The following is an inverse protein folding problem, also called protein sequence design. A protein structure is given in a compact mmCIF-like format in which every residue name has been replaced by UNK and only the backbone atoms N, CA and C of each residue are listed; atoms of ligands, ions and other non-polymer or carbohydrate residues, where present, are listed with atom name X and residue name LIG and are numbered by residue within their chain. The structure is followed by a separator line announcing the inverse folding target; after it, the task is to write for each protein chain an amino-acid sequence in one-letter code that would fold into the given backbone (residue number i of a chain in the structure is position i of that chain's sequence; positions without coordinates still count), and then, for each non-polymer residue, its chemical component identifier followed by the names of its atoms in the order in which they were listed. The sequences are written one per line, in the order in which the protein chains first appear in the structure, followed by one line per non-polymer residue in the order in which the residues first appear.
data_IF_111630222897
#
_entry.id   IF_111630222897
#
_cell.length_a   1.000
_cell.length_b   1.000
_cell.length_c   1.000
_cell.angle_alpha   90.00
_cell.angle_beta   90.00
_cell.angle_gamma   90.00
#
_symmetry.space_group_name_H-M   'P 1'
#
loop_
_entity.id
_entity.type
_entity.pdbx_description
1 polymer ?
#
# COMPACT_ATOMS: atom_id res chain seq x y z
N UNK A 1 25.12 9.87 2.81
CA UNK A 1 24.76 10.70 2.38
C UNK A 1 24.99 11.11 0.28
N UNK A 2 26.23 10.40 -0.16
CA UNK A 2 26.42 10.19 -1.30
C UNK A 2 25.23 9.28 -1.81
N UNK A 3 25.16 7.93 -1.10
CA UNK A 3 23.77 6.87 -1.83
C UNK A 3 22.35 7.49 -1.95
N UNK A 4 21.88 8.03 -1.33
CA UNK A 4 21.21 8.37 -1.37
C UNK A 4 20.72 9.34 -3.06
N UNK A 5 22.02 9.96 -2.92
CA UNK A 5 21.97 11.21 -4.94
C UNK A 5 21.90 9.88 -6.10
N UNK A 6 22.35 9.05 -5.75
CA UNK A 6 22.41 7.95 -7.08
C UNK A 6 21.70 7.34 -7.51
N UNK A 7 20.76 6.93 -6.48
CA UNK A 7 19.24 6.28 -6.54
C UNK A 7 18.42 7.12 -6.88
N UNK A 8 18.38 8.61 -6.61
CA UNK A 8 17.04 9.67 -7.05
C UNK A 8 17.76 9.83 -8.63
N UNK A 9 19.00 9.66 -9.04
CA UNK A 9 19.36 9.85 -10.27
C UNK A 9 19.11 9.52 -11.13
N UNK A 10 19.02 7.64 -10.76
CA UNK A 10 18.83 6.21 -11.80
C UNK A 10 17.06 6.46 -11.38
N UNK A 11 16.80 6.46 -10.51
CA UNK A 11 15.21 5.76 -10.54
C UNK A 11 14.10 6.96 -10.13
N UNK A 12 14.81 8.14 -10.12
CA UNK A 12 13.74 9.46 -10.71
C UNK A 12 12.63 9.44 -9.65
N UNK A 13 11.63 10.18 -9.99
CA UNK A 13 10.89 10.57 -9.16
C UNK A 13 9.93 9.92 -8.90
N UNK A 14 10.19 8.65 -9.32
CA UNK A 14 8.92 7.38 -9.19
C UNK A 14 9.36 6.57 -7.62
N UNK A 15 10.55 6.64 -7.19
CA UNK A 15 11.10 6.57 -5.65
C UNK A 15 10.31 7.03 -4.55
N UNK A 16 10.42 8.53 -5.13
CA UNK A 16 9.63 9.58 -3.59
C UNK A 16 8.46 9.24 -4.01
N UNK A 17 7.69 9.36 -5.04
CA UNK A 17 6.19 8.99 -5.20
C UNK A 17 5.48 7.75 -4.11
N UNK A 18 6.65 6.09 -4.81
CA UNK A 18 5.96 5.43 -4.42
C UNK A 18 6.60 4.81 -3.07
N UNK A 19 7.49 5.88 -1.74
CA UNK A 19 7.89 5.83 -0.57
C UNK A 19 7.02 7.13 0.34
N UNK A 20 6.59 7.95 -0.37
CA UNK A 20 5.22 8.79 0.07
C UNK A 20 4.14 8.05 0.22
N UNK A 21 3.55 7.74 -0.89
CA UNK A 21 2.66 6.95 -0.90
C UNK A 21 2.37 5.95 0.18
N UNK A 22 3.81 4.90 0.34
CA UNK A 22 3.79 3.61 1.26
C UNK A 22 3.38 4.35 2.69
N UNK A 23 4.31 5.35 2.60
CA UNK A 23 3.76 5.77 3.99
C UNK A 23 2.40 6.92 4.55
N UNK A 24 1.74 6.88 3.49
CA UNK A 24 0.74 7.81 3.45
C UNK A 24 -0.48 5.78 3.94
N UNK A 25 -0.06 5.42 2.92
CA UNK A 25 -0.47 3.81 3.26
C UNK A 25 -0.96 3.58 4.40
N UNK A 26 0.43 3.22 5.32
CA UNK A 26 0.73 2.74 6.67
C UNK A 26 -0.17 3.51 7.26
N UNK A 27 -0.09 5.10 7.31
CA UNK A 27 -0.57 6.27 8.05
C UNK A 27 -2.29 5.63 7.94
N UNK A 28 -2.76 5.89 7.11
CA UNK A 28 -4.12 5.48 6.30
C UNK A 28 -4.95 4.06 7.06
N UNK A 29 -4.10 3.13 6.85
CA UNK A 29 -4.75 1.77 7.86
C UNK A 29 -4.55 1.60 9.07
N UNK A 30 -3.60 2.34 9.62
CA UNK A 30 -3.90 3.09 11.36
C UNK A 30 -5.01 3.27 11.30
N UNK A 31 -5.55 4.25 10.86
CA UNK A 31 -6.48 5.20 10.74
C UNK A 31 -7.90 4.58 11.11
N UNK A 32 -8.37 3.30 9.25
CA UNK A 32 -8.85 2.54 9.12
C UNK A 32 -9.41 1.52 10.54
N UNK A 33 -8.30 1.34 11.37
CA UNK A 33 -8.93 0.36 12.41
C UNK A 33 -9.46 1.27 13.54
N UNK A 34 -8.73 2.22 13.65
CA UNK A 34 -8.76 3.25 14.87
C UNK A 34 -10.38 3.67 14.91
N UNK A 35 -11.14 3.98 13.60
CA UNK A 35 -12.20 4.77 13.18
C UNK A 35 -13.64 3.73 13.70
N UNK A 36 -13.10 2.52 13.45
CA UNK A 36 -13.93 1.47 13.86
C UNK A 36 -13.66 1.03 15.44
N UNK A 37 -13.10 0.79 16.16
CA UNK A 37 -12.44 0.88 17.26
C UNK A 37 -13.42 1.55 18.55
N UNK A 38 -14.89 0.68 18.40
CA UNK A 38 -16.10 1.99 19.07
C UNK A 38 -15.77 1.64 20.65
N UNK A 39 -15.02 0.92 21.32
CA UNK A 39 -14.90 1.07 22.92
C UNK A 39 -14.04 2.27 23.25
N UNK A 40 -12.94 2.23 22.17
CA UNK A 40 -11.95 3.36 22.18
C UNK A 40 -12.40 4.46 22.27
N UNK A 41 -13.38 4.66 20.86
CA UNK A 41 -13.92 5.82 20.66
C UNK A 41 -14.70 6.49 21.66
N UNK A 42 -16.11 5.34 22.24
CA UNK A 42 -16.47 6.07 23.10
C UNK A 42 -16.02 6.35 24.55
N UNK A 43 -14.74 5.80 24.99
CA UNK A 43 -13.86 6.40 26.10
C UNK A 43 -13.35 7.54 25.55
N UNK A 44 -12.47 8.36 24.35
CA UNK A 44 -12.50 9.25 24.00
C UNK A 44 -13.40 10.06 24.47
N UNK A 45 -14.66 9.82 24.00
CA UNK A 45 -15.91 10.80 24.07
C UNK A 45 -15.93 11.21 25.67
N UNK A 46 -15.60 10.77 26.46
CA UNK A 46 -15.81 11.06 28.27
C UNK A 46 -14.54 12.00 28.18
N UNK A 47 -13.68 12.35 27.05
CA UNK A 47 -12.94 13.22 27.72
C UNK A 47 -13.23 14.73 26.86
N UNK A 48 -12.71 16.29 27.44
CA UNK A 48 -13.21 17.12 26.05
C UNK A 48 -13.05 16.96 25.18
N UNK A 49 -12.24 15.96 24.03
CA UNK A 49 -11.44 16.02 23.07
C UNK A 49 -12.99 16.19 22.00
N UNK A 50 -14.21 15.56 22.38
CA UNK A 50 -15.53 16.26 22.06
C UNK A 50 -15.91 17.20 21.26
N UNK A 51 -15.32 18.46 22.35
CA UNK A 51 -15.55 19.38 21.63
C UNK A 51 -14.91 20.32 20.69
N UNK A 52 -13.57 19.30 19.98
CA UNK A 52 -12.93 20.30 19.23
C UNK A 52 -13.39 18.85 18.25
N UNK A 53 -13.37 17.64 18.18
CA UNK A 53 -13.22 16.99 17.29
C UNK A 53 -14.83 15.91 16.86
N UNK A 54 -15.84 15.99 16.01
CA UNK A 54 -16.52 15.05 15.66
C UNK A 54 -16.95 13.48 15.95
N UNK A 55 -16.55 13.05 16.72
CA UNK A 55 -16.22 11.48 17.34
C UNK A 55 -17.49 11.00 17.03
N UNK A 56 -18.91 11.48 16.67
CA UNK A 56 -19.54 10.44 16.01
C UNK A 56 -19.95 10.27 14.97
N UNK A 57 -19.01 11.20 13.79
CA UNK A 57 -18.80 10.75 12.84
C UNK A 57 -18.01 10.09 12.21
N UNK A 58 -17.53 9.26 13.29
CA UNK A 58 -16.36 8.23 12.75
C UNK A 58 -16.80 7.41 11.73
N UNK A 59 -17.67 7.06 11.12
CA UNK A 59 -18.40 6.02 10.41
C UNK A 59 -17.86 7.50 9.14
N UNK A 60 -18.29 8.47 9.11
CA UNK A 60 -17.69 9.35 7.36
C UNK A 60 -16.33 9.60 7.33
N UNK A 61 -16.31 9.64 8.74
CA UNK A 61 -14.31 9.55 8.21
C UNK A 61 -13.87 8.62 7.83
N UNK A 62 -14.34 7.01 8.58
CA UNK A 62 -13.87 6.08 8.33
C UNK A 62 -13.89 5.77 6.58
N UNK A 63 -14.80 6.03 5.89
CA UNK A 63 -15.35 6.31 4.84
C UNK A 63 -14.03 7.84 3.86
N UNK A 64 -13.71 8.58 4.39
CA UNK A 64 -12.64 9.58 3.91
C UNK A 64 -11.71 8.95 3.99
N UNK A 65 -10.90 8.42 4.80
CA UNK A 65 -9.60 7.64 4.93
C UNK A 65 -9.65 6.85 4.33
N UNK A 66 -10.91 5.84 3.85
CA UNK A 66 -10.56 4.95 2.71
C UNK A 66 -10.24 5.62 1.10
N UNK A 67 -11.11 6.69 0.89
CA UNK A 67 -11.02 6.91 -0.53
C UNK A 67 -9.07 7.44 -0.24
N UNK A 68 -9.17 8.23 0.72
CA UNK A 68 -7.68 8.79 0.44
C UNK A 68 -6.57 7.39 0.39
N UNK A 69 -6.81 6.82 1.24
CA UNK A 69 -6.33 4.84 1.13
C UNK A 69 -6.51 4.62 0.00
N UNK A 70 -6.99 4.37 -0.39
CA UNK A 70 -7.58 4.15 -2.39
C UNK A 70 -6.60 4.93 -3.39
N UNK A 71 -6.47 6.25 -3.51
CA UNK A 71 -6.06 6.94 -4.22
C UNK A 71 -4.26 6.87 -3.63
N UNK A 72 -3.99 6.92 -2.87
CA UNK A 72 -2.77 6.76 -2.49
C UNK A 72 -2.19 5.26 -2.93
N UNK A 73 -2.95 4.42 -2.59
CA UNK A 73 -2.83 2.42 -3.17
C UNK A 73 -2.33 2.47 -4.49
N UNK A 74 -3.24 4.07 -5.61
CA UNK A 74 -3.09 3.98 -6.92
C UNK A 74 -2.17 4.54 -7.69
N UNK A 75 -2.02 5.56 -6.54
CA UNK A 75 -0.61 5.83 -6.59
C UNK A 75 0.74 5.17 -6.43
N UNK A 76 0.56 4.64 -5.60
CA UNK A 76 1.79 3.76 -4.96
C UNK A 76 2.06 2.69 -5.69
N UNK A 77 0.92 2.10 -6.53
CA UNK A 77 0.82 0.60 -7.53
C UNK A 77 1.38 1.27 -8.81
N UNK A 78 0.99 2.83 -9.67
CA UNK A 78 1.35 3.38 -10.88
C UNK A 78 2.93 3.23 -10.64
N UNK A 79 3.15 4.14 -9.11
CA UNK A 79 4.85 4.39 -9.03
C UNK A 79 5.54 3.21 -8.53
N UNK A 80 5.08 1.91 -8.45
CA UNK A 80 6.11 1.18 -8.60
C UNK A 80 6.29 0.44 -10.36
N UNK A 81 5.35 0.49 -10.96
CA UNK A 81 4.75 0.08 -12.34
C UNK A 81 6.05 1.08 -13.27
N UNK A 82 6.23 2.25 -12.99
CA UNK A 82 6.99 3.33 -13.98
C UNK A 82 8.54 2.90 -13.17
N UNK A 83 8.55 2.67 -11.70
CA UNK A 83 9.82 2.05 -11.48
C UNK A 83 10.71 0.76 -12.01
N UNK A 84 9.56 -0.41 -11.76
CA UNK A 84 9.98 -1.59 -12.67
C UNK A 84 9.90 -1.07 -14.12
N UNK A 85 9.69 -0.57 -15.02
CA UNK A 85 9.90 0.46 -16.50
C UNK A 85 10.93 0.71 -16.68
N UNK A 86 11.59 1.70 -15.64
CA UNK A 86 12.98 2.27 -15.86
C UNK A 86 14.40 1.52 -15.26
N UNK A 87 13.87 0.37 -14.33
CA UNK A 87 14.84 -0.57 -14.31
C UNK A 87 14.83 -1.79 -15.22
N UNK A 88 14.15 -2.13 -15.65
CA UNK A 88 13.77 -2.74 -17.27
C UNK A 88 14.46 -2.64 -18.06
N UNK A 89 14.86 -1.11 -18.11
CA UNK A 89 15.40 -0.20 -19.36
C UNK A 89 16.65 -0.09 -19.15
N UNK A 90 17.10 -0.18 -17.61
CA UNK A 90 18.72 0.59 -16.96
C UNK A 90 19.74 -1.01 -17.73
N UNK A 91 21.20 -0.57 -18.32
CA UNK A 91 21.72 -1.72 -18.55
C UNK A 91 22.21 -2.57 -17.16
N UNK A 92 22.41 -3.57 -17.11
CA UNK A 92 22.61 -5.05 -16.30
C UNK A 92 23.74 -4.17 -15.44
N UNK A 93 24.78 -3.66 -15.96
CA UNK A 93 25.89 -3.04 -15.11
C UNK A 93 25.50 -2.20 -13.98
N UNK A 94 24.72 -1.68 -14.01
CA UNK A 94 24.13 -0.45 -13.13
C UNK A 94 23.19 -1.43 -12.24
N UNK A 95 22.38 -2.11 -12.80
CA UNK A 95 21.66 -3.07 -11.82
C UNK A 95 21.88 -4.10 -10.74
N UNK A 96 23.22 -4.61 -11.28
CA UNK A 96 24.13 -5.36 -10.30
C UNK A 96 24.73 -4.25 -9.10
N UNK A 97 24.98 -2.99 -9.67
CA UNK A 97 25.24 -2.40 -8.15
C UNK A 97 24.16 -1.53 -7.11
N UNK A 98 23.11 -1.65 -7.84
CA UNK A 98 21.64 -1.30 -7.16
C UNK A 98 21.01 -2.38 -6.30
N UNK A 99 21.36 -3.89 -6.87
CA UNK A 99 21.04 -4.68 -6.78
C UNK A 99 21.66 -6.33 -6.11
N UNK A 100 23.13 -6.24 -5.58
CA UNK A 100 23.88 -6.39 -4.55
C UNK A 100 23.06 -8.06 -4.20
N UNK A 101 22.01 -7.56 -3.30
CA UNK A 101 21.49 -8.59 -2.08
C UNK A 101 20.34 -9.55 -3.48
N UNK A 102 20.34 -9.74 -4.49
CA UNK A 102 19.26 -10.17 -5.11
C UNK A 102 20.37 -10.82 -6.08
N UNK A 103 20.69 -11.98 -5.57
CA UNK A 103 21.70 -13.03 -6.68
C UNK A 103 20.45 -13.14 -7.87
N UNK A 104 20.62 -13.04 -8.88
CA UNK A 104 20.36 -13.03 -10.39
C UNK A 104 20.58 -14.22 -10.94
N UNK A 105 20.31 -15.18 -10.61
CA UNK A 105 21.15 -16.85 -10.82
C UNK A 105 21.18 -16.71 -12.56
N UNK A 106 20.77 -16.01 -13.45
CA UNK A 106 20.61 -15.91 -14.94
C UNK A 106 20.84 -14.91 -15.45
N UNK A 107 21.52 -14.32 -16.53
CA UNK A 107 21.88 -13.50 -17.31
C UNK A 107 20.90 -12.99 -18.45
N UNK A 108 19.96 -13.00 -17.98
CA UNK A 108 18.32 -12.50 -18.44
C UNK A 108 18.02 -11.40 -17.60
N UNK A 109 18.01 -10.25 -18.33
CA UNK A 109 17.26 -8.88 -17.96
C UNK A 109 15.58 -9.04 -16.88
N UNK A 110 15.37 -8.89 -15.86
CA UNK A 110 14.34 -8.83 -15.35
C UNK A 110 13.19 -8.15 -15.99
N UNK A 111 12.20 -8.54 -16.84
CA UNK A 111 11.10 -7.84 -17.33
C UNK A 111 10.36 -7.59 -16.31
N UNK A 112 8.97 -6.32 -16.77
CA UNK A 112 8.39 -5.81 -15.48
C UNK A 112 7.74 -7.00 -15.06
N UNK A 113 6.98 -7.82 -15.81
CA UNK A 113 6.45 -9.32 -15.94
C UNK A 113 6.89 -10.16 -14.43
N UNK A 114 8.34 -10.47 -14.46
CA UNK A 114 9.57 -11.07 -13.46
C UNK A 114 9.01 -10.46 -12.16
N UNK A 115 9.15 -8.63 -12.26
CA UNK A 115 9.06 -8.12 -11.14
C UNK A 115 7.58 -7.85 -9.96
N UNK A 116 6.52 -8.60 -10.99
CA UNK A 116 5.14 -8.18 -10.52
C UNK A 116 5.14 -9.88 -10.21
N UNK A 117 5.08 -10.68 -10.99
CA UNK A 117 4.26 -12.13 -10.44
C UNK A 117 5.53 -12.95 -10.42
N UNK A 118 7.21 -12.73 -9.93
CA UNK A 118 7.56 -13.33 -9.57
C UNK A 118 8.38 -13.63 -8.14
N UNK A 119 8.23 -12.09 -7.73
CA UNK A 119 9.06 -11.44 -6.68
C UNK A 119 7.66 -11.63 -5.87
N UNK A 120 8.36 -11.82 -4.39
CA UNK A 120 7.35 -11.58 -3.43
C UNK A 120 6.64 -10.64 -3.16
N UNK A 121 7.23 -9.58 -3.23
CA UNK A 121 6.52 -7.67 -2.90
C UNK A 121 5.67 -8.00 -4.09
N UNK A 122 6.04 -7.85 -5.51
CA UNK A 122 4.84 -7.97 -6.87
C UNK A 122 3.80 -8.73 -6.34
N UNK A 123 3.80 -10.35 -5.79
CA UNK A 123 2.15 -10.96 -5.87
C UNK A 123 1.73 -10.36 -4.92
N UNK A 124 2.18 -10.04 -3.91
CA UNK A 124 1.70 -9.55 -2.45
C UNK A 124 0.99 -8.24 -2.66
N UNK A 125 1.53 -7.56 -3.60
CA UNK A 125 1.22 -6.22 -4.10
C UNK A 125 -0.12 -6.18 -5.22
N UNK A 126 0.07 -7.05 -5.98
CA UNK A 126 -1.54 -7.40 -6.77
C UNK A 126 -2.67 -8.10 -5.99
N UNK A 127 -2.09 -8.88 -5.13
CA UNK A 127 -3.03 -9.62 -4.32
C UNK A 127 -3.60 -8.31 -3.12
N UNK A 128 -3.00 -7.74 -2.51
CA UNK A 128 -3.34 -6.71 -1.58
C UNK A 128 -4.46 -5.83 -2.49
N UNK A 129 -4.04 -5.18 -3.94
CA UNK A 129 -4.86 -4.47 -4.80
C UNK A 129 -6.12 -4.87 -5.30
N UNK A 130 -6.01 -6.38 -5.32
CA UNK A 130 -7.22 -6.69 -6.25
C UNK A 130 -8.48 -7.23 -4.78
N UNK A 131 -8.53 -7.58 -3.27
CA UNK A 131 -9.09 -7.70 -2.09
C UNK A 131 -9.28 -5.99 -1.99
N UNK A 132 -8.50 -4.91 -1.94
CA UNK A 132 -8.82 -3.58 -1.94
C UNK A 132 -9.75 -3.11 -2.77
N UNK A 133 -9.89 -3.76 -4.52
CA UNK A 133 -11.16 -3.28 -5.45
C UNK A 133 -12.30 -4.00 -4.98
N UNK A 134 -12.28 -5.60 -4.45
CA UNK A 134 -13.53 -6.88 -3.98
C UNK A 134 -14.33 -5.49 -3.04
N UNK A 135 -13.27 -5.17 -2.14
CA UNK A 135 -14.09 -4.29 -0.52
C UNK A 135 -14.61 -3.30 -1.09
N UNK A 136 -13.73 -2.14 -2.26
CA UNK A 136 -14.59 -0.94 -2.30
C UNK A 136 -15.67 -1.28 -3.19
N UNK A 137 -15.99 -2.23 -4.62
CA UNK A 137 -17.23 -2.56 -5.03
C UNK A 137 -18.33 -3.00 -4.55
N UNK A 138 -18.03 -4.08 -3.09
CA UNK A 138 -19.18 -4.48 -2.48
C UNK A 138 -19.60 -2.99 -1.39
N UNK A 139 -18.53 -2.08 -0.78
CA UNK A 139 -18.92 -1.09 0.27
C UNK A 139 -19.38 0.14 -0.75
N UNK A 140 -19.63 0.31 -2.03
CA UNK A 140 -20.14 0.84 -2.61
C UNK A 140 -21.92 1.04 -2.07
N UNK A 141 -22.28 2.33 -2.12
CA UNK A 141 -23.63 2.96 -1.21
C UNK A 141 -24.66 2.10 -1.84
N UNK A 142 -24.35 1.75 -3.39
CA UNK A 142 -25.65 1.18 -4.16
C UNK A 142 -25.85 -0.09 -3.88
N UNK A 143 -24.44 -0.57 -3.76
CA UNK A 143 -24.54 -2.18 -3.82
C UNK A 143 -24.55 -2.63 -2.74
N UNK A 144 -24.14 -2.44 -1.54
CA UNK A 144 -24.45 -2.13 -0.23
C UNK A 144 -25.88 -2.10 -0.01
N UNK A 145 -26.67 -0.94 -0.15
CA UNK A 145 -28.45 -1.24 -0.34
C UNK A 145 -29.30 -2.20 -0.46
N UNK A 146 -28.21 -2.93 -1.25
CA UNK A 146 -28.96 -3.96 -2.30
C UNK A 146 -28.40 -5.54 -1.67
N UNK A 147 -27.53 -5.94 -1.34
CA UNK A 147 -26.88 -6.94 -1.24
C UNK A 147 -25.66 -6.36 -0.05
N UNK A 148 -26.18 -6.15 1.29
CA UNK A 148 -25.76 -5.83 2.49
C UNK A 148 -24.95 -7.40 3.04
N UNK A 149 -25.73 -8.92 2.86
CA UNK A 149 -24.76 -9.66 3.09
C UNK A 149 -23.54 -10.07 2.19
N UNK A 150 -23.60 -9.77 1.32
CA UNK A 150 -21.86 -9.12 0.21
C UNK A 150 -21.08 -8.54 0.89
N UNK A 151 -21.74 -7.10 0.99
CA UNK A 151 -20.86 -6.12 1.58
C UNK A 151 -20.11 -6.48 3.01
N UNK A 152 -20.78 -7.15 3.67
CA UNK A 152 -19.91 -7.85 5.18
C UNK A 152 -19.14 -8.63 4.96
N UNK A 153 -19.59 -10.15 4.39
CA UNK A 153 -18.17 -11.23 4.03
C UNK A 153 -17.54 -10.26 3.41
N UNK A 154 -17.50 -9.46 2.19
CA UNK A 154 -16.32 -8.78 1.54
C UNK A 154 -15.40 -8.04 2.35
N UNK A 155 -16.21 -7.61 3.42
CA UNK A 155 -15.43 -6.57 4.21
C UNK A 155 -14.48 -7.18 5.15
N UNK A 156 -14.65 -8.49 5.66
CA UNK A 156 -14.07 -9.46 6.51
C UNK A 156 -13.20 -9.70 5.93
N UNK A 157 -12.52 -9.34 4.36
CA UNK A 157 -11.01 -9.35 3.77
C UNK A 157 -10.13 -8.45 4.77
N UNK A 158 -10.52 -7.66 5.28
CA UNK A 158 -9.56 -6.59 5.46
C UNK A 158 -8.21 -7.23 6.83
N UNK A 159 -8.90 -8.51 7.39
CA UNK A 159 -7.81 -8.85 7.94
C UNK A 159 -7.09 -9.62 7.40
N UNK A 160 -7.42 -10.32 5.70
CA UNK A 160 -6.49 -11.11 4.97
C UNK A 160 -5.71 -9.77 4.28
N UNK A 161 -6.25 -8.73 4.39
CA UNK A 161 -5.83 -7.55 4.02
C UNK A 161 -4.56 -6.98 4.57
N UNK A 162 -4.92 -6.88 6.27
CA UNK A 162 -3.62 -6.52 7.08
C UNK A 162 -2.71 -7.20 6.85
N UNK A 163 -3.06 -9.01 7.23
CA UNK A 163 -1.71 -9.85 7.20
C UNK A 163 -1.29 -9.76 6.13
N UNK A 164 -1.40 -9.76 4.68
CA UNK A 164 -0.64 -9.36 2.96
C UNK A 164 0.24 -8.27 3.42
N UNK A 165 -0.80 -6.97 3.81
CA UNK A 165 0.38 -5.88 4.19
C UNK A 165 1.61 -5.89 4.74
N UNK A 166 1.46 -6.30 6.09
CA UNK A 166 2.80 -6.87 6.68
C UNK A 166 3.48 -7.43 5.54
N UNK A 167 2.99 -8.59 5.27
CA UNK A 167 3.88 -9.75 4.42
C UNK A 167 4.61 -8.56 3.49
N UNK A 168 4.08 -7.83 2.58
CA UNK A 168 4.46 -6.80 1.50
C UNK A 168 5.20 -5.68 1.73
N UNK A 169 5.06 -5.25 3.59
CA UNK A 169 6.25 -4.47 3.95
C UNK A 169 7.77 -5.33 4.45
N UNK A 170 7.36 -6.54 4.59
CA UNK A 170 8.31 -7.10 4.84
C UNK A 170 9.51 -7.83 4.05
N UNK A 171 8.92 -7.63 3.03
CA UNK A 171 9.93 -7.83 1.83
C UNK A 171 10.38 -6.44 1.68
N UNK A 172 11.62 -6.36 1.72
CA UNK A 172 12.70 -5.60 2.25
C UNK A 172 13.12 -5.82 0.80
N UNK A 173 12.60 -5.03 -0.10
CA UNK A 173 13.56 -4.01 -1.12
C UNK A 173 14.07 -2.60 -1.23
N UNK A 174 13.89 -2.03 0.21
CA UNK A 174 15.00 -0.82 0.71
C UNK A 174 15.14 -0.69 1.61
N UNK A 175 15.54 -1.71 2.84
CA UNK A 175 15.90 -1.95 3.54
C UNK A 175 17.51 -1.52 3.62
N UNK A 176 18.10 -0.56 4.97
CA UNK A 176 19.61 -0.03 4.81
C UNK A 176 20.42 -1.33 4.42
N UNK A 177 21.46 -0.94 3.74
CA UNK A 177 22.63 -2.23 3.86
C UNK A 177 23.59 -2.50 5.20
N UNK A 178 23.67 -3.49 5.30
CA UNK A 178 24.32 -3.63 6.54
C UNK A 178 26.23 -3.72 5.78
#
# INVERSE_FOLDING_TARGET
MAEHTDLRHIMGVGIAITRGAAASLSFNYCLLLLTMSRNLLTKLKEFSFQQYIPLDSHIQFHKIVACTALFFSILHSCGHLVNFYHVSTQPVENLRCLTQEIAFSSDQKPTVGYWLFQTMTGLTGVALFIIMCIIFIFAHPVIRRKAYKFFWSTHQLYVLLYILSLLHGLGRLTGEPR
#
